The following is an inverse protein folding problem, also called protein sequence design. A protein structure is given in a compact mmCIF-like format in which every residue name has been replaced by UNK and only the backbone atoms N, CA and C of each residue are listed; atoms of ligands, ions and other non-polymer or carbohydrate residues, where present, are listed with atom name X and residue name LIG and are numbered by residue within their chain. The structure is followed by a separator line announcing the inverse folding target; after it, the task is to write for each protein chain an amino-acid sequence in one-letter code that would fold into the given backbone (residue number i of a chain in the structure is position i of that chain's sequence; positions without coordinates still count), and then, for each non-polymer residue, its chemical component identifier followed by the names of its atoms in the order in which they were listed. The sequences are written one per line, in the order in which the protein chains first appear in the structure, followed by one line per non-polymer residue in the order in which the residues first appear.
data_IF_844963696629
#
_entry.id   IF_844963696629
#
_cell.length_a   1.000
_cell.length_b   1.000
_cell.length_c   1.000
_cell.angle_alpha   90.00
_cell.angle_beta   90.00
_cell.angle_gamma   90.00
#
_symmetry.space_group_name_H-M   'P 1'
#
loop_
_entity.id
_entity.type
_entity.pdbx_description
1 polymer ?
#
# COMPACT_ATOMS: atom_id res chain seq x y z
N UNK A 1 29.20 13.00 -4.52
CA UNK A 1 28.24 12.99 -4.58
C UNK A 1 27.97 14.46 -5.03
N UNK A 2 27.27 14.03 -6.45
CA UNK A 2 27.40 15.36 -7.58
C UNK A 2 25.60 15.38 -7.07
N UNK A 3 25.35 17.00 -6.19
CA UNK A 3 23.93 17.07 -5.88
C UNK A 3 23.29 17.57 -7.01
N UNK A 4 22.13 16.84 -7.77
CA UNK A 4 21.26 17.26 -8.53
C UNK A 4 20.72 18.55 -8.30
N UNK A 5 21.12 19.33 -9.58
CA UNK A 5 21.43 20.68 -9.94
C UNK A 5 19.61 21.19 -10.38
N UNK A 6 18.95 19.89 -10.74
CA UNK A 6 17.39 20.13 -10.90
C UNK A 6 16.54 19.73 -9.85
N UNK A 7 15.43 19.77 -9.27
CA UNK A 7 14.57 19.81 -8.10
C UNK A 7 13.21 18.48 -9.47
N UNK A 8 13.45 17.93 -10.28
CA UNK A 8 12.91 17.20 -10.98
C UNK A 8 13.46 15.75 -11.30
N UNK A 9 14.70 16.23 -10.76
CA UNK A 9 15.64 14.66 -11.02
C UNK A 9 16.06 14.61 -9.52
N UNK A 10 15.77 15.33 -8.73
CA UNK A 10 16.40 14.66 -7.04
C UNK A 10 14.39 14.22 -7.17
N UNK A 11 13.68 14.45 -7.24
CA UNK A 11 12.24 14.27 -7.25
C UNK A 11 11.71 12.39 -7.60
N UNK A 12 12.47 12.54 -9.15
CA UNK A 12 12.32 10.93 -9.87
C UNK A 12 13.18 10.57 -9.36
N UNK A 13 14.52 10.56 -8.35
CA UNK A 13 15.42 9.40 -7.53
C UNK A 13 14.75 8.93 -6.51
N UNK A 14 13.98 10.19 -5.85
CA UNK A 14 13.42 9.66 -4.98
C UNK A 14 12.24 9.09 -4.85
N UNK A 15 11.37 8.81 -5.92
CA UNK A 15 10.20 8.14 -6.20
C UNK A 15 10.73 6.55 -6.18
N UNK A 16 12.16 6.85 -7.45
CA UNK A 16 12.65 5.25 -7.60
C UNK A 16 13.31 4.39 -6.58
N UNK A 17 13.84 5.35 -5.30
CA UNK A 17 14.38 5.06 -3.94
C UNK A 17 13.22 4.63 -2.87
N UNK A 18 12.52 5.24 -3.25
CA UNK A 18 10.93 4.91 -2.52
C UNK A 18 10.50 3.64 -2.81
N UNK A 19 10.04 3.10 -4.06
CA UNK A 19 9.36 2.17 -3.97
C UNK A 19 10.70 1.17 -4.29
N UNK A 20 11.77 1.13 -4.12
CA UNK A 20 12.85 -0.19 -3.69
C UNK A 20 13.35 -0.14 -2.46
N UNK A 21 13.16 0.85 -1.56
CA UNK A 21 13.51 0.93 -0.49
C UNK A 21 11.91 0.09 0.70
N UNK A 22 10.54 0.60 0.55
CA UNK A 22 9.48 0.74 0.60
C UNK A 22 8.75 -0.66 0.87
N UNK A 23 9.47 -1.85 0.04
CA UNK A 23 9.28 -3.33 -0.16
C UNK A 23 7.44 -3.58 -0.20
N UNK A 24 7.27 -4.97 0.23
CA UNK A 24 6.33 -5.14 0.20
C UNK A 24 5.37 -5.68 1.41
N UNK A 25 4.63 -4.84 1.67
CA UNK A 25 3.17 -5.59 2.89
C UNK A 25 2.48 -6.57 2.80
N UNK A 26 2.90 -7.90 3.29
CA UNK A 26 1.60 -9.30 2.98
C UNK A 26 1.27 -9.57 4.28
N UNK A 27 -0.21 -9.17 4.35
CA UNK A 27 -1.09 -9.60 4.54
C UNK A 27 -1.54 -11.09 5.19
N UNK A 28 -1.16 -12.01 6.34
CA UNK A 28 -1.62 -13.44 6.40
C UNK A 28 -2.96 -13.45 7.13
N UNK A 29 -4.21 -14.06 6.65
CA UNK A 29 -5.68 -14.16 7.15
C UNK A 29 -5.57 -15.33 7.70
N UNK A 30 -5.48 -16.26 9.21
CA UNK A 30 -6.35 -17.16 9.29
C UNK A 30 -7.11 -17.46 9.62
N UNK A 31 -7.80 -18.58 9.53
CA UNK A 31 -8.96 -19.22 10.41
C UNK A 31 -8.98 -20.37 10.40
N UNK A 32 -10.07 -21.02 11.29
CA UNK A 32 -10.34 -22.64 11.81
C UNK A 32 -10.71 -23.31 10.62
N UNK A 33 -11.08 -23.23 9.98
CA UNK A 33 -11.72 -23.64 8.43
C UNK A 33 -11.02 -22.99 7.09
N UNK A 34 -11.19 -23.71 6.33
CA UNK A 34 -10.86 -23.15 4.80
C UNK A 34 -11.40 -22.00 4.28
N UNK A 35 -13.27 -22.56 4.24
CA UNK A 35 -14.31 -21.89 4.37
C UNK A 35 -14.40 -20.43 4.77
N UNK A 36 -14.15 -20.38 6.24
CA UNK A 36 -13.88 -19.14 7.13
C UNK A 36 -12.94 -18.58 6.97
N UNK A 37 -11.43 -18.82 6.01
CA UNK A 37 -10.34 -18.42 5.62
C UNK A 37 -10.55 -17.89 4.32
N UNK A 38 -11.53 -17.97 3.05
CA UNK A 38 -11.61 -17.47 2.33
C UNK A 38 -12.63 -16.25 2.33
N UNK A 39 -13.78 -16.41 3.34
CA UNK A 39 -14.67 -15.14 3.73
C UNK A 39 -13.68 -13.92 4.22
N UNK A 40 -13.31 -14.90 5.37
CA UNK A 40 -12.41 -13.51 5.86
C UNK A 40 -10.88 -12.92 4.87
N UNK A 41 -10.41 -13.51 4.20
CA UNK A 41 -9.55 -13.17 3.38
C UNK A 41 -10.69 -11.76 2.39
N UNK A 42 -11.44 -12.51 1.79
CA UNK A 42 -12.04 -11.14 0.82
C UNK A 42 -12.42 -10.01 1.90
N UNK A 43 -12.80 -10.27 2.82
CA UNK A 43 -13.22 -8.98 3.93
C UNK A 43 -12.32 -8.33 3.96
N UNK A 44 -11.08 -8.61 4.35
CA UNK A 44 -9.72 -7.79 4.31
C UNK A 44 -9.40 -6.97 3.30
N UNK A 45 -9.34 -7.97 2.03
CA UNK A 45 -9.31 -7.09 1.02
C UNK A 45 -10.06 -6.25 0.48
N UNK A 46 -11.25 -6.52 0.92
CA UNK A 46 -12.30 -5.36 0.74
C UNK A 46 -12.17 -3.86 1.70
N UNK A 47 -11.76 -4.60 2.81
CA UNK A 47 -11.75 -3.43 4.14
C UNK A 47 -10.11 -2.40 3.43
N UNK A 48 -8.90 -3.49 3.07
CA UNK A 48 -7.70 -2.73 2.12
C UNK A 48 -8.10 -1.72 1.59
N UNK A 49 -9.13 -2.28 0.40
CA UNK A 49 -9.24 -1.22 -0.48
C UNK A 49 -9.90 0.01 -0.08
N UNK A 50 -10.92 -0.13 0.62
CA UNK A 50 -12.31 0.91 1.16
C UNK A 50 -11.23 1.63 2.01
N UNK A 51 -10.21 1.33 3.23
CA UNK A 51 -8.93 2.62 3.94
C UNK A 51 -8.22 2.66 2.92
N UNK A 52 -7.79 2.38 2.04
CA UNK A 52 -7.10 3.30 1.06
C UNK A 52 -7.59 4.35 0.11
N UNK A 53 -8.62 4.33 -0.49
CA UNK A 53 -9.65 5.24 -0.95
C UNK A 53 -9.37 6.39 -0.24
N UNK A 54 -10.51 5.82 1.25
CA UNK A 54 -10.48 7.08 2.57
C UNK A 54 -9.63 7.71 2.82
N UNK A 55 -8.09 7.30 2.79
CA UNK A 55 -6.66 8.09 3.00
C UNK A 55 -6.83 8.90 1.88
N UNK A 56 -7.06 8.43 0.97
CA UNK A 56 -6.87 9.25 -0.31
C UNK A 56 -7.56 10.90 -0.51
N UNK A 57 -8.94 10.13 -0.49
CA UNK A 57 -9.83 11.26 -1.26
C UNK A 57 -10.79 12.21 0.46
N UNK A 58 -10.89 11.02 1.40
CA UNK A 58 -11.37 11.28 2.71
C UNK A 58 -12.43 10.32 2.66
N UNK A 59 -13.62 10.73 3.98
CA UNK A 59 -14.81 9.75 3.83
C UNK A 59 -15.91 10.89 4.05
N UNK A 60 -17.18 10.50 3.54
CA UNK A 60 -18.29 11.59 3.94
C UNK A 60 -19.49 10.47 4.80
N UNK A 61 -20.39 11.09 5.59
CA UNK A 61 -21.01 10.08 6.53
C UNK A 61 -22.59 10.18 5.38
#
# INVERSE_FOLDING_TARGET
MEATTSDYDREKLQERLAKLAGGVAVLYVGATTEVEMKEKKDRVDDALAATRAAVEEGIVP
#
